data_IF_408624319046
#
_entry.id   IF_408624319046
#
_cell.length_a   1.000
_cell.length_b   1.000
_cell.length_c   1.000
_cell.angle_alpha   90.00
_cell.angle_beta   90.00
_cell.angle_gamma   90.00
#
_symmetry.space_group_name_H-M   'P 1'
#
loop_
_entity.id
_entity.type
_entity.pdbx_description
1 polymer ?
#
# COMPACT_ATOMS: atom_id res chain seq x y z
N UNK A 1 9.94 1.03 19.98
CA UNK A 1 10.99 1.29 19.15
C UNK A 1 9.82 1.27 17.67
N UNK A 2 9.26 -0.42 17.26
CA UNK A 2 7.81 -0.93 16.47
C UNK A 2 7.18 0.08 16.42
N UNK A 3 6.34 0.18 17.43
CA UNK A 3 5.22 1.41 17.50
C UNK A 3 4.82 2.68 16.95
N UNK A 4 6.63 3.12 16.64
CA UNK A 4 6.86 4.21 16.34
C UNK A 4 6.81 4.21 15.07
N UNK A 5 7.79 3.15 14.59
CA UNK A 5 7.75 3.02 13.40
C UNK A 5 6.29 2.90 12.33
N UNK A 6 5.54 1.92 13.05
CA UNK A 6 4.04 1.86 12.47
C UNK A 6 3.12 3.00 12.65
N UNK A 7 3.46 4.23 13.04
CA UNK A 7 2.80 5.20 13.36
C UNK A 7 3.05 6.17 12.50
N UNK A 8 4.80 6.51 12.08
CA UNK A 8 5.30 6.65 10.72
C UNK A 8 4.78 6.36 9.36
N UNK A 9 4.74 5.16 9.17
CA UNK A 9 4.26 4.77 8.07
C UNK A 9 2.48 4.63 7.75
N UNK A 10 2.18 4.52 8.51
CA UNK A 10 0.57 5.26 8.61
C UNK A 10 0.73 6.30 7.90
N UNK A 11 1.04 7.45 8.74
CA UNK A 11 1.33 9.09 8.73
C UNK A 11 1.64 8.92 6.84
N UNK A 12 2.85 7.78 6.66
CA UNK A 12 3.16 8.38 5.24
C UNK A 12 1.84 7.77 4.06
N UNK A 13 1.85 6.32 4.79
CA UNK A 13 0.58 6.10 3.10
C UNK A 13 -0.72 6.64 3.28
N UNK A 14 -1.35 7.56 4.86
CA UNK A 14 -2.77 8.43 4.61
C UNK A 14 -1.94 10.10 3.65
N UNK A 15 -0.37 10.23 4.31
CA UNK A 15 -0.25 11.75 2.90
C UNK A 15 -0.32 11.06 1.48
N UNK A 16 0.20 9.75 1.59
CA UNK A 16 0.05 9.92 0.01
C UNK A 16 -1.23 9.34 -0.91
N UNK A 17 -2.01 8.58 0.04
CA UNK A 17 -3.13 8.31 -0.53
C UNK A 17 -3.88 9.62 -0.61
N UNK A 18 -4.11 10.59 -0.12
CA UNK A 18 -4.70 11.62 -0.13
C UNK A 18 -3.96 12.50 -1.86
N UNK A 19 -2.69 12.32 -1.88
CA UNK A 19 -2.13 12.86 -3.47
C UNK A 19 -2.45 12.14 -4.40
N UNK A 20 -2.95 11.12 -4.30
CA UNK A 20 -3.53 10.24 -5.55
C UNK A 20 -5.21 10.54 -5.45
N UNK A 21 -5.64 10.56 -4.29
CA UNK A 21 -7.03 11.07 -4.58
C UNK A 21 -6.69 12.19 -5.19
N UNK A 22 -6.40 13.05 -5.16
CA UNK A 22 -5.77 14.75 -5.44
C UNK A 22 -5.59 14.50 -7.16
N UNK A 23 -4.68 13.49 -7.32
CA UNK A 23 -4.54 13.43 -8.96
C UNK A 23 -5.89 12.75 -9.71
N UNK A 24 -6.40 12.00 -8.87
CA UNK A 24 -7.59 10.99 -9.25
C UNK A 24 -8.40 12.46 -9.92
N UNK A 25 -8.83 12.83 -9.06
CA UNK A 25 -9.85 14.49 -9.04
C UNK A 25 -9.88 14.86 -10.29
N UNK A 26 -8.75 15.15 -10.58
CA UNK A 26 -8.05 16.16 -11.39
C UNK A 26 -8.40 15.15 -12.80
N UNK A 27 -7.85 13.73 -13.10
CA UNK A 27 -7.28 13.30 -14.95
C UNK A 27 -8.78 12.25 -14.36
N UNK A 28 -9.61 11.72 -13.75
CA UNK A 28 -10.63 10.62 -13.73
C UNK A 28 -10.14 9.38 -14.32
N UNK A 29 -9.05 9.38 -14.06
CA UNK A 29 -8.52 8.03 -14.64
C UNK A 29 -8.36 6.96 -13.27
N UNK A 30 -9.16 6.30 -13.09
CA UNK A 30 -9.55 5.33 -12.32
C UNK A 30 -8.31 4.25 -12.12
N UNK A 31 -7.78 3.59 -13.44
CA UNK A 31 -7.47 2.50 -13.55
C UNK A 31 -5.62 2.93 -12.63
N UNK A 32 -5.16 3.85 -13.45
CA UNK A 32 -3.97 4.70 -12.80
C UNK A 32 -4.02 4.67 -11.43
N UNK A 33 -5.48 5.22 -10.70
CA UNK A 33 -5.39 5.55 -9.34
C UNK A 33 -5.45 3.97 -8.41
N UNK A 34 -6.02 3.22 -8.86
CA UNK A 34 -5.99 1.65 -8.48
C UNK A 34 -4.78 0.95 -8.60
N UNK A 35 -4.18 1.25 -9.48
CA UNK A 35 -2.79 0.51 -10.20
C UNK A 35 -1.46 1.25 -8.80
N UNK A 36 -1.68 3.32 -8.46
CA UNK A 36 -0.70 3.22 -7.82
C UNK A 36 -1.04 3.48 -6.37
N UNK A 37 -2.37 3.12 -6.18
CA UNK A 37 -3.02 2.85 -4.95
C UNK A 37 -2.00 1.59 -4.23
N UNK A 38 -2.34 0.20 -5.07
CA UNK A 38 -1.70 -1.05 -4.90
C UNK A 38 0.06 -0.96 -4.46
N UNK A 39 0.53 0.23 -5.39
CA UNK A 39 1.91 0.12 -5.34
C UNK A 39 2.36 0.87 -4.45
N UNK A 40 1.33 1.77 -3.76
CA UNK A 40 1.53 2.22 -2.12
C UNK A 40 1.91 1.51 -1.32
N UNK A 41 1.11 0.43 -0.71
CA UNK A 41 0.55 -0.44 -0.04
C UNK A 41 1.59 -1.34 -0.20
N UNK A 42 2.12 -1.77 -1.23
CA UNK A 42 3.47 -3.05 -1.88
C UNK A 42 4.69 -2.55 -1.31
N UNK A 43 4.59 -0.89 -1.46
CA UNK A 43 6.33 -0.58 -0.34
C UNK A 43 6.06 -0.35 0.66
N UNK A 44 4.83 -0.28 1.27
CA UNK A 44 4.59 -0.13 3.10
C UNK A 44 4.78 -1.56 3.33
N UNK A 45 3.95 -2.81 2.76
CA UNK A 45 4.51 -3.98 3.27
C UNK A 45 6.04 -4.74 2.78
N UNK A 46 6.19 -4.12 1.75
CA UNK A 46 7.70 -4.62 1.54
C UNK A 46 8.90 -3.84 2.68
N UNK A 47 8.80 -3.09 3.43
CA UNK A 47 9.37 -2.00 4.61
C UNK A 47 8.89 -3.28 5.49
N UNK A 48 7.64 -3.51 5.92
CA UNK A 48 7.46 -3.78 7.18
C UNK A 48 8.26 -5.63 7.02
N UNK A 49 7.82 -6.21 5.67
CA UNK A 49 8.58 -7.48 5.80
C UNK A 49 9.84 -7.86 5.67
N UNK A 50 10.58 -6.37 5.51
CA UNK A 50 11.99 -6.67 5.75
C UNK A 50 12.80 -6.79 6.96
N UNK A 51 11.81 -6.00 8.10
CA UNK A 51 12.28 -6.04 9.70
C UNK A 51 11.75 -7.06 10.04
N UNK A 52 11.01 -7.96 9.58
CA UNK A 52 10.79 -9.22 10.24
C UNK A 52 11.40 -10.13 10.09
N UNK A 53 12.40 -10.08 8.82
CA UNK A 53 13.85 -11.11 8.94
C UNK A 53 13.35 -12.61 8.57
N UNK A 54 11.91 -12.51 8.09
CA UNK A 54 11.63 -13.97 7.62
C UNK A 54 12.74 -14.88 7.02
N UNK A 55 13.21 -14.44 6.04
CA UNK A 55 14.38 -15.06 4.76
C UNK A 55 13.60 -15.70 3.74
N UNK A 56 13.93 -16.93 3.91
CA UNK A 56 13.29 -18.05 3.33
C UNK A 56 12.21 -18.91 3.64
N UNK A 57 11.80 -18.50 4.92
CA UNK A 57 10.87 -19.41 5.86
C UNK A 57 9.42 -18.98 5.73
N UNK A 58 9.00 -17.70 5.42
CA UNK A 58 7.42 -17.66 4.86
C UNK A 58 7.69 -16.39 3.57
N UNK A 59 6.15 -16.28 2.95
CA UNK A 59 6.26 -15.89 1.68
C UNK A 59 4.59 -15.11 2.25
N UNK A 60 4.95 -13.63 1.84
CA UNK A 60 3.71 -13.25 1.36
C UNK A 60 2.91 -12.73 0.30
N UNK A 61 2.11 -12.94 0.14
CA UNK A 61 1.32 -13.29 -1.66
C UNK A 61 -0.09 -12.65 -1.30
N UNK A 62 0.16 -11.46 -2.52
CA UNK A 62 -1.48 -10.74 -2.69
C UNK A 62 -2.47 -11.41 -2.92
N UNK A 63 -3.26 -11.27 -2.80
CA UNK A 63 -4.84 -12.12 -2.98
C UNK A 63 -5.72 -11.02 -3.45
N UNK A 64 -6.47 -11.69 -4.11
CA UNK A 64 -8.43 -11.09 -4.54
C UNK A 64 -8.02 -10.03 -5.59
N UNK A 65 -8.76 -8.53 -5.09
CA UNK A 65 -8.19 -7.60 -5.99
C UNK A 65 -7.07 -6.85 -5.59
N UNK A 66 -6.56 -7.00 -4.33
CA UNK A 66 -5.01 -6.37 -4.50
C UNK A 66 -4.26 -6.53 -4.64
N UNK A 67 -4.32 -8.17 -5.05
CA UNK A 67 -2.89 -9.02 -5.90
C UNK A 67 -3.06 -8.94 -7.47
N UNK A 68 -4.24 -8.28 -7.80
CA UNK A 68 -4.62 -8.18 -9.58
C UNK A 68 -4.44 -6.07 -9.38
N UNK A 69 -3.91 -5.42 -8.46
CA UNK A 69 -3.50 -4.11 -8.79
C UNK A 69 -5.16 -3.39 -8.45
N UNK A 70 -6.02 -3.73 -7.65
CA UNK A 70 -7.57 -3.50 -7.69
C UNK A 70 -7.58 -2.37 -6.44
N UNK A 71 -6.83 -2.26 -6.06
CA UNK A 71 -6.99 -2.12 -4.24
C UNK A 71 -7.98 -1.03 -4.38
N UNK A 72 -9.28 -1.10 -3.98
CA UNK A 72 -9.72 0.57 -3.27
C UNK A 72 -9.88 1.16 -2.38
N UNK A 73 -10.29 1.99 -2.22
CA UNK A 73 -9.93 2.97 -0.72
C UNK A 73 -10.65 2.10 0.50
N UNK A 74 -9.98 1.70 1.25
CA UNK A 74 -10.77 1.51 2.54
C UNK A 74 -11.12 -0.39 2.49
N UNK A 75 -10.32 -0.97 1.47
CA UNK A 75 -9.91 -2.24 0.97
C UNK A 75 -9.04 -2.74 2.29
N UNK A 76 -9.47 -4.18 2.38
CA UNK A 76 -8.42 -5.21 3.44
C UNK A 76 -7.91 -5.52 2.84
N UNK A 77 -6.39 -5.49 3.31
CA UNK A 77 -4.66 -6.49 2.35
C UNK A 77 -4.59 -7.49 3.25
#
# INVERSE_FOLDING_TARGET
>A
MIQKEILNLKKEIALNESNLIKVFLKKRDGQSYLNNHSLLIDKALKELWEQLEFKNSASLIACGGYGRQELFPYSDI
#
